data_IF_688930981624
#
_entry.id   IF_688930981624
#
_cell.length_a   1.000
_cell.length_b   1.000
_cell.length_c   1.000
_cell.angle_alpha   90.00
_cell.angle_beta   90.00
_cell.angle_gamma   90.00
#
_symmetry.space_group_name_H-M   'P 1'
#
loop_
_entity.id
_entity.type
_entity.pdbx_description
1 polymer ?
#
# COMPACT_ATOMS: atom_id res chain seq x y z
N UNK A 1 11.67 -17.46 -2.16
CA UNK A 1 10.41 -16.82 -2.64
C UNK A 1 10.32 -15.57 -1.96
N UNK A 2 10.55 -14.67 -2.31
CA UNK A 2 10.43 -13.16 -1.82
C UNK A 2 8.76 -13.12 -1.27
N UNK A 3 8.34 -13.08 -0.10
CA UNK A 3 7.32 -12.72 0.27
C UNK A 3 6.16 -11.45 -0.10
N UNK A 4 5.39 -11.66 -0.48
CA UNK A 4 4.72 -10.23 -1.12
C UNK A 4 4.35 -9.38 0.26
N UNK A 5 4.56 -8.70 0.42
CA UNK A 5 3.99 -8.01 2.04
C UNK A 5 2.01 -7.91 1.19
N UNK A 6 0.83 -8.10 2.46
CA UNK A 6 -0.17 -7.37 1.73
C UNK A 6 -0.87 -5.82 2.38
N UNK A 7 -1.50 -5.47 1.75
CA UNK A 7 -2.40 -4.09 1.81
C UNK A 7 -2.15 -3.89 3.71
N UNK A 8 -2.94 -4.88 4.03
CA UNK A 8 -2.84 -4.29 5.76
C UNK A 8 -1.19 -4.68 6.49
N UNK A 9 -0.88 -5.03 6.14
CA UNK A 9 0.79 -5.70 7.11
C UNK A 9 1.72 -4.29 6.04
N UNK A 10 1.03 -3.62 4.85
CA UNK A 10 1.55 -2.57 4.52
C UNK A 10 1.90 -1.21 5.04
N UNK A 11 0.25 -0.61 5.36
CA UNK A 11 -0.26 0.09 6.47
C UNK A 11 0.17 -0.56 8.29
N UNK A 12 0.08 -1.02 8.22
CA UNK A 12 0.49 -1.44 9.71
C UNK A 12 2.18 -0.99 9.94
N UNK A 13 3.27 -1.53 8.92
CA UNK A 13 4.51 -1.24 8.94
C UNK A 13 4.58 0.54 9.15
N UNK A 14 3.91 1.11 7.98
CA UNK A 14 3.69 2.61 8.21
C UNK A 14 3.45 3.68 9.24
N UNK A 15 2.31 2.83 9.98
CA UNK A 15 1.97 3.42 11.46
C UNK A 15 2.64 2.95 12.44
N UNK A 16 3.34 1.47 12.38
CA UNK A 16 4.61 1.83 13.07
C UNK A 16 5.89 2.54 12.95
N UNK A 17 6.41 3.12 11.82
CA UNK A 17 7.16 3.70 11.47
C UNK A 17 6.95 5.11 11.81
N UNK A 18 5.82 5.28 11.54
CA UNK A 18 5.43 6.79 11.99
C UNK A 18 5.44 6.89 13.66
N UNK A 19 4.98 5.95 14.39
CA UNK A 19 4.83 6.27 16.08
C UNK A 19 6.11 6.43 16.16
N UNK A 20 7.46 5.54 15.87
CA UNK A 20 8.32 5.58 16.19
C UNK A 20 9.41 6.93 16.14
N UNK A 21 8.99 7.46 14.63
CA UNK A 21 9.31 9.05 14.48
C UNK A 21 9.18 9.87 15.35
N UNK A 22 7.84 9.58 16.13
CA UNK A 22 6.70 10.54 16.64
C UNK A 22 7.25 10.29 18.21
N UNK A 23 7.76 9.35 18.55
CA UNK A 23 8.45 8.67 19.61
C UNK A 23 9.94 9.05 19.83
N UNK A 24 10.68 9.76 18.82
CA UNK A 24 11.95 10.33 18.87
C UNK A 24 12.96 9.02 19.55
N UNK A 25 12.34 7.50 18.77
CA UNK A 25 13.21 6.76 18.79
C UNK A 25 14.27 6.18 17.78
N UNK A 26 13.93 7.30 17.11
CA UNK A 26 14.93 6.83 15.95
C UNK A 26 16.36 7.90 15.75
N UNK A 27 17.16 7.03 15.34
CA UNK A 27 18.64 8.35 15.36
C UNK A 27 18.49 8.80 13.85
N UNK A 28 19.30 10.25 13.74
CA UNK A 28 19.05 10.95 12.62
C UNK A 28 19.52 9.75 11.15
N UNK A 29 20.23 8.72 11.19
CA UNK A 29 20.49 8.04 9.89
C UNK A 29 19.12 6.92 9.68
N UNK A 30 19.05 6.72 10.75
CA UNK A 30 17.88 5.88 10.73
C UNK A 30 16.48 6.41 9.97
N UNK A 31 16.38 7.60 10.78
CA UNK A 31 15.32 8.45 10.17
C UNK A 31 15.07 8.56 8.09
N UNK A 32 16.15 8.60 8.12
CA UNK A 32 16.38 8.64 6.48
C UNK A 32 15.86 7.50 5.67
N UNK A 33 16.29 6.39 5.94
CA UNK A 33 15.80 4.86 5.83
C UNK A 33 14.29 4.50 6.15
N UNK A 34 14.03 4.74 6.95
CA UNK A 34 12.64 4.38 7.97
C UNK A 34 11.57 5.26 6.68
N UNK A 35 11.86 6.35 6.67
CA UNK A 35 11.61 7.73 5.33
C UNK A 35 11.23 6.99 4.18
N UNK A 36 12.71 6.77 3.43
CA UNK A 36 12.66 5.57 2.08
C UNK A 36 11.71 4.43 2.19
N UNK A 37 11.28 4.09 3.21
CA UNK A 37 10.58 2.70 3.58
C UNK A 37 9.28 2.91 3.83
N UNK A 38 8.92 4.09 4.55
CA UNK A 38 7.48 4.42 4.23
C UNK A 38 6.95 5.44 2.75
N UNK A 39 8.12 5.83 1.96
CA UNK A 39 7.79 6.22 0.52
C UNK A 39 7.60 4.52 -0.32
N UNK A 40 8.35 3.85 -0.26
CA UNK A 40 8.24 2.71 -0.62
C UNK A 40 6.99 2.23 -0.35
N UNK A 41 6.15 1.82 0.56
CA UNK A 41 5.11 1.03 1.46
C UNK A 41 3.81 2.13 0.52
N UNK A 42 4.15 3.57 0.60
CA UNK A 42 2.93 4.29 -0.13
C UNK A 42 2.47 4.03 -1.33
N UNK A 43 3.70 3.76 -2.38
CA UNK A 43 3.79 3.25 -3.70
C UNK A 43 3.33 2.26 -3.88
N UNK A 44 3.41 1.25 -3.00
CA UNK A 44 2.75 -0.17 -3.12
C UNK A 44 1.73 -0.23 -3.04
N UNK A 45 0.98 0.69 -2.00
CA UNK A 45 -0.15 1.07 -1.47
C UNK A 45 -1.09 1.13 -2.63
N UNK A 46 -0.50 2.58 -3.03
CA UNK A 46 -1.46 3.03 -4.36
C UNK A 46 -1.62 2.26 -5.57
N UNK A 47 -0.31 1.39 -5.91
CA UNK A 47 -0.45 0.58 -7.36
C UNK A 47 -1.48 -0.41 -7.24
N UNK A 48 -1.59 -1.11 -5.74
CA UNK A 48 -2.41 -2.09 -4.66
C UNK A 48 -3.52 -1.74 -5.25
N UNK A 49 -4.67 -0.54 -4.83
CA UNK A 49 -5.55 -0.13 -4.98
C UNK A 49 -5.91 0.72 -6.30
N UNK A 50 -5.16 0.91 -7.48
CA UNK A 50 -5.47 1.11 -8.84
C UNK A 50 -5.59 -0.05 -9.08
N UNK A 51 -4.80 -1.27 -9.31
CA UNK A 51 -5.49 -2.68 -9.74
C UNK A 51 -6.77 -2.68 -9.57
N UNK A 52 -6.84 -2.58 -8.06
CA UNK A 52 -8.47 -3.42 -7.26
C UNK A 52 -9.14 -2.63 -8.15
N UNK A 53 -9.42 -0.96 -8.53
CA UNK A 53 -10.29 -0.07 -9.23
C UNK A 53 -10.12 -0.49 -10.30
N UNK A 54 -9.25 -1.10 -11.20
CA UNK A 54 -9.57 -1.44 -12.73
C UNK A 54 -10.01 -2.61 -12.63
N UNK A 55 -9.60 -3.59 -11.68
CA UNK A 55 -10.70 -5.23 -11.34
C UNK A 55 -11.89 -5.10 -11.44
N UNK A 56 -12.23 -3.57 -10.07
CA UNK A 56 -13.27 -4.12 -10.11
C UNK A 56 -14.12 -3.18 -10.98
N UNK A 57 -13.76 -2.58 -11.95
CA UNK A 57 -14.64 -1.37 -12.97
C UNK A 57 -14.43 -2.17 -14.10
N UNK A 58 -13.32 -3.27 -13.99
CA UNK A 58 -13.55 -4.61 -15.76
C UNK A 58 -14.82 -5.49 -15.65
N UNK A 59 -15.11 -5.83 -14.20
CA UNK A 59 -16.23 -6.67 -13.92
C UNK A 59 -17.62 -5.88 -13.86
N UNK A 60 -17.92 -4.42 -13.55
CA UNK A 60 -19.32 -3.81 -13.61
C UNK A 60 -18.95 -3.95 -15.39
N UNK A 61 -18.24 -3.43 -16.26
CA UNK A 61 -18.80 -3.65 -17.59
C UNK A 61 -19.29 -5.03 -17.94
N UNK A 62 -18.53 -6.35 -17.41
CA UNK A 62 -18.71 -7.54 -18.14
C UNK A 62 -20.07 -8.09 -17.62
N UNK A 63 -20.71 -7.13 -16.01
CA UNK A 63 -22.40 -7.65 -16.04
C UNK A 63 -23.07 -6.79 -16.61
N UNK A 64 -22.51 -5.07 -17.35
CA UNK A 64 -23.40 -4.70 -17.98
C UNK A 64 -23.65 -5.29 -19.40
N UNK A 65 -22.95 -5.89 -19.86
CA UNK A 65 -22.65 -6.64 -21.16
C UNK A 65 -23.37 -7.81 -20.69
N UNK A 66 -23.62 -8.90 -20.11
CA UNK A 66 -24.19 -9.93 -19.80
C UNK A 66 -25.76 -9.46 -19.79
N UNK A 67 -26.21 -7.77 -19.26
CA UNK A 67 -27.85 -7.48 -19.02
C UNK A 67 -28.17 -7.01 -20.03
N UNK A 68 -27.59 -6.76 -21.32
CA UNK A 68 -27.91 -6.27 -22.63
C UNK A 68 -28.03 -7.52 -23.17
N UNK A 69 -27.46 -8.69 -23.81
CA UNK A 69 -28.02 -9.61 -24.20
C UNK A 69 -29.04 -10.58 -23.28
#
# INVERSE_FOLDING_TARGET
>A
MAKKISYGEAIAEIEDIIRKIEQEELDVDELSDQVKRVSFLINYCREKLRNTEEEVSNILKEIEKKQAD
#
